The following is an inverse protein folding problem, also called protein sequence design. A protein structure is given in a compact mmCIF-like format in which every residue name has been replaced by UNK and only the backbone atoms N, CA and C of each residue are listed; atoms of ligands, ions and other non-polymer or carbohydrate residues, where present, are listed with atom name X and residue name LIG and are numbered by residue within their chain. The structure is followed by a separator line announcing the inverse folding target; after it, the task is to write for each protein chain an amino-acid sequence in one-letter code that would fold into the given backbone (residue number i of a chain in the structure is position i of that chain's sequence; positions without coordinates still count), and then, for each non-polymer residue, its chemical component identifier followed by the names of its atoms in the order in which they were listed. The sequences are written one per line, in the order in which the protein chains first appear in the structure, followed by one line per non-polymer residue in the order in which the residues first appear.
data_IF_608909170077
#
_entry.id   IF_608909170077
#
_cell.length_a   1.000
_cell.length_b   1.000
_cell.length_c   1.000
_cell.angle_alpha   90.00
_cell.angle_beta   90.00
_cell.angle_gamma   90.00
#
_symmetry.space_group_name_H-M   'P 1'
#
loop_
_entity.id
_entity.type
_entity.pdbx_description
1 polymer ?
#
# COMPACT_ATOMS: atom_id res chain seq x y z
N UNK A 1 14.26 12.34 7.56
CA UNK A 1 12.71 11.83 7.37
C UNK A 1 13.33 11.16 5.83
N UNK A 2 13.50 10.52 5.80
CA UNK A 2 14.15 9.09 4.43
C UNK A 2 12.79 9.58 3.20
N UNK A 3 13.06 10.74 2.89
CA UNK A 3 11.84 10.94 1.43
C UNK A 3 11.75 9.78 0.59
N UNK A 4 12.59 8.91 0.57
CA UNK A 4 13.04 7.45 -0.29
C UNK A 4 11.69 6.64 -0.83
N UNK A 5 10.70 6.68 0.46
CA UNK A 5 9.53 5.89 0.68
C UNK A 5 8.89 6.55 -0.67
N UNK A 6 8.30 7.79 -0.45
CA UNK A 6 7.65 8.43 -1.18
C UNK A 6 7.87 8.48 -2.94
N UNK A 7 9.48 8.48 -3.09
CA UNK A 7 9.91 8.45 -3.96
C UNK A 7 10.16 7.14 -4.84
N UNK A 8 10.19 6.16 -4.22
CA UNK A 8 9.74 4.65 -4.46
C UNK A 8 8.63 4.45 -5.40
N UNK A 9 7.24 5.26 -4.34
CA UNK A 9 5.72 5.16 -4.38
C UNK A 9 5.70 5.76 -5.76
N UNK A 10 6.04 6.97 -6.11
CA UNK A 10 6.44 7.81 -7.48
C UNK A 10 6.51 6.91 -8.63
N UNK A 11 7.83 6.33 -8.37
CA UNK A 11 8.67 5.63 -9.47
C UNK A 11 7.75 4.39 -9.98
N UNK A 12 7.49 3.60 -8.47
CA UNK A 12 6.31 2.17 -8.92
C UNK A 12 5.03 2.59 -9.45
N UNK A 13 4.68 3.66 -9.24
CA UNK A 13 3.25 4.21 -9.76
C UNK A 13 2.96 4.70 -10.89
N UNK A 14 4.42 5.21 -11.74
CA UNK A 14 4.71 5.15 -13.32
C UNK A 14 5.29 4.09 -13.71
N UNK A 15 5.71 3.19 -13.67
CA UNK A 15 6.28 2.00 -14.06
C UNK A 15 5.26 1.02 -14.29
N UNK A 16 3.74 1.37 -13.51
CA UNK A 16 2.28 0.53 -13.14
C UNK A 16 1.07 0.75 -14.50
N UNK A 17 1.21 2.17 -14.41
CA UNK A 17 0.73 3.17 -15.45
C UNK A 17 0.78 2.56 -16.80
N UNK A 18 -0.04 1.41 -17.45
CA UNK A 18 -0.55 1.28 -18.96
C UNK A 18 -0.94 1.82 -19.68
N UNK A 19 -1.48 2.38 -19.22
CA UNK A 19 -3.00 3.42 -20.08
C UNK A 19 -4.45 2.43 -20.20
N UNK A 20 -4.05 1.40 -19.55
CA UNK A 20 -5.68 0.85 -18.96
C UNK A 20 -6.07 0.89 -17.31
N UNK A 21 -4.98 1.04 -16.24
CA UNK A 21 -5.07 1.22 -14.81
C UNK A 21 -5.52 2.55 -14.40
N UNK A 22 -5.49 3.77 -15.51
CA UNK A 22 -5.69 4.97 -15.13
C UNK A 22 -7.21 5.21 -14.58
N UNK A 23 -8.06 4.41 -15.38
CA UNK A 23 -9.18 4.51 -15.58
C UNK A 23 -10.01 3.39 -14.33
N UNK A 24 -9.55 2.87 -13.62
CA UNK A 24 -10.14 1.88 -12.89
C UNK A 24 -8.95 1.78 -11.47
N UNK A 25 -7.78 2.04 -11.26
CA UNK A 25 -7.42 1.96 -10.08
C UNK A 25 -6.67 2.88 -10.23
N UNK A 26 -5.74 3.59 -8.22
CA UNK A 26 -5.28 4.39 -8.35
C UNK A 26 -4.47 4.28 -6.76
N UNK A 27 -4.52 5.01 -6.76
CA UNK A 27 -3.56 5.75 -4.81
C UNK A 27 -4.97 6.76 -4.25
N UNK A 28 -5.29 5.95 -3.38
CA UNK A 28 -6.03 6.94 -2.65
C UNK A 28 -5.72 7.08 -1.12
N UNK A 29 -5.18 8.65 -0.61
CA UNK A 29 -4.57 9.13 0.24
C UNK A 29 -5.71 10.13 1.05
N UNK A 30 -6.28 9.61 2.44
CA UNK A 30 -7.19 9.78 3.18
C UNK A 30 -6.48 10.27 3.87
N UNK A 31 -6.90 11.36 4.64
CA UNK A 31 -6.97 12.16 6.16
C UNK A 31 -7.40 11.08 7.01
N UNK A 32 -6.67 11.05 8.20
CA UNK A 32 -7.44 10.48 9.53
C UNK A 32 -7.82 11.37 10.36
N UNK A 33 -8.88 11.22 11.36
CA UNK A 33 -8.67 11.99 12.52
C UNK A 33 -7.55 12.11 13.58
N UNK A 34 -6.92 12.73 13.99
CA UNK A 34 -5.30 13.71 15.17
C UNK A 34 -4.01 13.26 13.99
N UNK A 35 -4.29 14.06 12.84
CA UNK A 35 -3.14 13.93 12.10
C UNK A 35 -2.40 13.04 11.49
N UNK A 36 -3.07 12.02 10.97
CA UNK A 36 -3.13 10.99 10.57
C UNK A 36 -3.09 11.12 9.10
N UNK A 37 -2.38 10.29 7.89
CA UNK A 37 -2.96 9.93 6.70
C UNK A 37 -3.05 8.55 6.41
N UNK A 38 -4.09 8.03 6.04
CA UNK A 38 -3.92 6.23 5.59
C UNK A 38 -3.67 6.77 4.01
N UNK A 39 -3.45 5.68 3.30
CA UNK A 39 -2.94 4.61 2.20
C UNK A 39 -3.71 3.89 1.66
N UNK A 40 -4.76 3.75 0.42
CA UNK A 40 -4.84 2.35 0.01
C UNK A 40 -4.43 2.40 -1.63
N UNK A 41 -3.63 1.35 -1.74
CA UNK A 41 -3.37 1.84 -3.36
C UNK A 41 -4.11 0.01 -3.58
N UNK A 42 -4.58 -0.32 -4.92
CA UNK A 42 -4.88 -1.44 -5.78
C UNK A 42 -3.59 -2.18 -6.27
N UNK A 43 -3.14 -3.37 -5.82
CA UNK A 43 -2.28 -3.82 -6.59
C UNK A 43 -2.90 -4.58 -7.73
N UNK A 44 -3.99 -5.00 -8.23
CA UNK A 44 -4.45 -5.67 -9.06
C UNK A 44 -3.31 -5.31 -10.55
N UNK A 45 -3.37 -6.10 -11.29
CA UNK A 45 -2.57 -5.86 -12.16
C UNK A 45 -1.47 -5.28 -12.42
N UNK A 46 -0.87 -5.33 -11.06
CA UNK A 46 0.61 -4.67 -10.57
C UNK A 46 1.77 -6.55 -10.19
N UNK A 47 2.80 -5.47 -11.09
CA UNK A 47 3.96 -7.28 -10.05
C UNK A 47 4.01 -7.07 -8.53
N UNK A 48 3.03 -6.41 -7.84
CA UNK A 48 2.98 -6.88 -6.43
C UNK A 48 1.57 -7.46 -6.19
N UNK A 49 0.60 -7.69 -6.81
CA UNK A 49 -0.10 -8.83 -6.66
C UNK A 49 -0.53 -10.07 -5.62
N UNK A 50 0.78 -10.22 -6.33
CA UNK A 50 1.27 -11.65 -5.51
C UNK A 50 2.44 -11.48 -4.67
N UNK A 51 2.43 -10.61 -3.92
CA UNK A 51 3.91 -10.27 -2.66
C UNK A 51 3.09 -10.43 -1.82
N UNK A 52 3.09 -11.55 -1.20
CA UNK A 52 2.74 -12.24 0.24
C UNK A 52 3.45 -11.27 1.18
N UNK A 53 2.70 -10.41 1.99
CA UNK A 53 3.64 -9.57 3.27
C UNK A 53 3.79 -10.70 4.27
N UNK A 54 4.95 -10.77 4.71
CA UNK A 54 5.38 -11.72 5.79
C UNK A 54 4.14 -10.46 7.04
N UNK A 55 3.06 -10.71 7.36
CA UNK A 55 2.25 -10.29 8.22
C UNK A 55 3.24 -11.07 9.59
N UNK A 56 3.52 -10.37 10.73
CA UNK A 56 4.16 -11.28 11.56
C UNK A 56 3.09 -12.27 12.48
N UNK A 57 3.43 -13.50 12.54
CA UNK A 57 2.80 -14.00 13.16
C UNK A 57 1.72 -13.48 14.29
N UNK A 58 0.61 -13.35 13.59
CA UNK A 58 -0.55 -12.77 14.97
C UNK A 58 -0.47 -13.05 16.27
N UNK A 59 0.18 -12.13 16.99
CA UNK A 59 -0.20 -11.95 18.63
C UNK A 59 -1.02 -12.57 19.08
N UNK A 60 -1.95 -13.43 18.63
CA UNK A 60 -3.01 -13.64 19.68
C UNK A 60 -2.47 -13.98 20.80
N UNK A 61 -2.80 -13.06 21.64
CA UNK A 61 -2.47 -13.36 22.97
C UNK A 61 -3.38 -14.34 23.50
N UNK A 62 -3.05 -15.37 23.52
CA UNK A 62 -3.68 -16.91 24.72
C UNK A 62 -3.65 -16.25 26.07
N UNK A 63 -4.70 -15.43 25.92
CA UNK A 63 -5.45 -15.71 26.99
C UNK A 63 -6.03 -16.84 28.11
N UNK A 64 -4.90 -17.59 28.63
CA UNK A 64 -5.10 -18.90 29.22
C UNK A 64 -4.06 -19.24 30.67
N UNK A 65 -4.48 -19.15 31.32
CA UNK A 65 -4.02 -19.11 32.89
C UNK A 65 -4.14 -17.55 33.32
#
# INVERSE_FOLDING_TARGET
MDNNALRWLEGWFKETCDGDREHAYGIIIETIDNLGWSMHVDLAGTPLVDTTTHLPPSITGSDDD
#
